data_IF_751324492296
#
_entry.id   IF_751324492296
#
_cell.length_a   1.000
_cell.length_b   1.000
_cell.length_c   1.000
_cell.angle_alpha   90.00
_cell.angle_beta   90.00
_cell.angle_gamma   90.00
#
_symmetry.space_group_name_H-M   'P 1'
#
loop_
_entity.id
_entity.type
_entity.pdbx_description
1 polymer ?
#
# COMPACT_ATOMS: atom_id res chain seq x y z
N UNK A 1 -17.82 15.48 4.94
CA UNK A 1 -17.84 15.90 3.52
C UNK A 1 -18.19 14.41 2.41
N UNK A 2 -18.94 13.72 2.92
CA UNK A 2 -19.37 12.84 1.79
C UNK A 2 -19.00 12.46 0.55
N UNK A 3 -18.39 11.66 0.49
CA UNK A 3 -17.33 10.99 -0.38
C UNK A 3 -18.39 10.71 -2.29
N UNK A 4 -19.36 11.43 -2.22
CA UNK A 4 -20.73 10.63 -3.58
C UNK A 4 -19.87 10.45 -4.56
N UNK A 5 -18.40 10.80 -5.60
CA UNK A 5 -17.65 10.07 -6.54
C UNK A 5 -16.43 9.03 -5.82
N UNK A 6 -16.20 9.00 -4.64
CA UNK A 6 -15.17 8.00 -4.27
C UNK A 6 -15.27 6.48 -4.16
N UNK A 7 -17.22 6.74 -4.06
CA UNK A 7 -17.84 5.32 -3.41
C UNK A 7 -18.07 4.20 -4.45
N UNK A 8 -17.59 4.73 -5.96
CA UNK A 8 -17.78 3.99 -6.77
C UNK A 8 -16.53 3.36 -7.52
N UNK A 9 -15.95 2.65 -7.88
CA UNK A 9 -14.37 2.04 -8.35
C UNK A 9 -13.25 2.16 -7.86
N UNK A 10 -13.25 2.15 -6.42
CA UNK A 10 -12.39 2.34 -5.42
C UNK A 10 -11.63 0.87 -5.39
N UNK A 11 -12.34 -0.10 -6.00
CA UNK A 11 -11.43 -1.79 -5.90
C UNK A 11 -11.68 -2.31 -7.30
N UNK A 12 -12.14 -1.78 -8.23
CA UNK A 12 -11.73 -1.79 -9.49
C UNK A 12 -10.49 -1.27 -10.04
N UNK A 13 -9.58 -2.88 -10.51
CA UNK A 13 -8.28 -2.67 -11.91
C UNK A 13 -8.41 -1.24 -12.34
N UNK A 14 -7.52 -0.89 -12.46
CA UNK A 14 -6.98 0.55 -13.54
C UNK A 14 -6.25 0.43 -14.66
N UNK A 15 -6.06 -0.81 -14.78
CA UNK A 15 -4.99 -1.31 -16.23
C UNK A 15 -3.68 -0.79 -16.06
N UNK A 16 -2.90 -0.31 -15.30
CA UNK A 16 -1.22 -0.45 -14.63
C UNK A 16 -0.72 -1.41 -14.70
N UNK A 17 0.57 -1.21 -15.31
CA UNK A 17 1.18 -2.25 -14.97
C UNK A 17 1.42 -3.10 -13.32
N UNK A 18 2.10 -2.47 -12.80
CA UNK A 18 2.23 -2.58 -11.38
C UNK A 18 0.60 -1.78 -10.04
N UNK A 19 -0.11 -2.75 -9.63
CA UNK A 19 -1.21 -2.39 -8.82
C UNK A 19 -1.31 -2.89 -7.74
N UNK A 20 -1.50 -1.87 -6.64
CA UNK A 20 -2.53 -1.93 -5.31
C UNK A 20 -4.36 -2.20 -5.64
N UNK A 21 -4.89 -3.07 -5.52
CA UNK A 21 -6.08 -3.20 -5.87
C UNK A 21 -6.85 -2.99 -4.04
N UNK A 22 -7.45 -1.70 -3.82
CA UNK A 22 -8.03 -1.85 -2.22
C UNK A 22 -8.88 -2.94 -2.01
N UNK A 23 -8.94 -4.01 -1.21
CA UNK A 23 -10.29 -4.97 -0.70
C UNK A 23 -11.04 -4.47 0.63
N UNK A 24 -10.50 -2.99 0.95
CA UNK A 24 -11.11 -2.01 1.92
C UNK A 24 -11.12 -0.24 1.48
N UNK A 25 -12.28 0.09 1.37
CA UNK A 25 -12.45 1.34 0.87
C UNK A 25 -10.96 2.15 1.49
N UNK A 26 -10.35 2.72 0.68
CA UNK A 26 -8.85 3.40 1.23
C UNK A 26 -9.76 4.52 1.51
N UNK A 27 -10.42 5.32 2.27
CA UNK A 27 -10.89 6.23 2.95
C UNK A 27 -11.84 5.52 4.14
N UNK A 28 -12.05 6.81 4.80
CA UNK A 28 -12.90 6.23 6.14
C UNK A 28 -12.25 5.23 6.72
N UNK A 29 -11.44 5.26 7.23
CA UNK A 29 -10.69 4.30 7.98
C UNK A 29 -9.83 4.92 9.18
N UNK A 30 -10.38 3.94 10.09
CA UNK A 30 -10.07 4.63 11.67
C UNK A 30 -8.79 3.44 12.21
N UNK A 31 -7.82 4.52 12.83
CA UNK A 31 -6.63 3.90 13.22
C UNK A 31 -6.90 2.59 13.99
N UNK A 32 -5.57 1.61 13.85
CA UNK A 32 -6.33 0.48 14.26
C UNK A 32 -7.54 -0.49 13.39
N UNK A 33 -7.94 -0.16 12.28
CA UNK A 33 -8.47 -0.61 10.94
C UNK A 33 -7.53 -1.43 10.65
N UNK A 34 -7.80 -2.41 10.16
CA UNK A 34 -7.22 -3.13 8.84
C UNK A 34 -7.13 -2.92 7.68
N UNK A 35 -6.32 -2.55 6.75
CA UNK A 35 -6.17 -2.11 5.70
C UNK A 35 -5.63 -3.75 4.72
N UNK A 36 -6.27 -3.93 3.67
CA UNK A 36 -5.80 -5.10 3.57
C UNK A 36 -5.89 -4.80 1.16
N UNK A 37 -4.90 -4.98 0.73
CA UNK A 37 -4.21 -4.71 -0.87
C UNK A 37 -3.97 -5.97 -1.48
N UNK A 38 -4.34 -6.29 -2.50
CA UNK A 38 -4.30 -6.94 -3.47
C UNK A 38 -3.50 -6.72 -4.63
N UNK A 39 -2.03 -7.04 -4.03
CA UNK A 39 -0.99 -6.65 -5.30
C UNK A 39 -0.87 -7.31 -6.56
N UNK A 40 -1.38 -6.34 -7.78
CA UNK A 40 -1.13 -7.22 -9.53
C UNK A 40 -0.03 -6.68 -10.07
N UNK A 41 0.25 -7.80 -11.06
CA UNK A 41 1.94 -7.35 -12.14
C UNK A 41 0.82 -7.87 -13.42
N UNK A 42 0.57 -6.96 -14.50
CA UNK A 42 -0.06 -7.24 -15.78
C UNK A 42 -1.15 -7.74 -15.46
N UNK A 43 -2.46 -7.79 -14.62
CA UNK A 43 -3.55 -7.50 -13.92
C UNK A 43 -3.73 -8.97 -13.34
N UNK A 44 -2.36 -9.84 -13.49
CA UNK A 44 -2.18 -11.14 -12.04
C UNK A 44 -1.73 -10.55 -10.60
N UNK A 45 -2.60 -11.22 -9.71
CA UNK A 45 -1.70 -11.40 -8.52
C UNK A 45 -0.17 -11.94 -8.63
N UNK A 46 0.24 -11.00 -6.84
CA UNK A 46 2.10 -11.09 -6.95
C UNK A 46 2.31 -12.22 -5.68
N UNK A 47 2.74 -12.60 -5.67
CA UNK A 47 2.85 -13.79 -4.54
C UNK A 47 3.77 -13.40 -4.13
N UNK A 48 3.78 -13.30 -2.17
CA UNK A 48 4.86 -13.44 -1.35
C UNK A 48 6.05 -11.90 -1.99
N UNK A 49 5.33 -10.84 -2.66
CA UNK A 49 5.86 -9.99 -3.15
C UNK A 49 5.92 -8.86 -1.80
N UNK A 50 7.12 -8.05 -1.71
CA UNK A 50 7.68 -7.33 -0.48
C UNK A 50 6.73 -5.84 -1.01
N UNK A 51 5.66 -5.35 0.34
CA UNK A 51 5.10 -4.21 0.35
C UNK A 51 5.55 -3.50 1.56
N UNK A 52 6.45 -2.13 0.92
CA UNK A 52 7.03 -1.61 2.11
C UNK A 52 5.85 -0.34 2.28
N UNK A 53 5.98 -0.28 3.99
CA UNK A 53 4.45 0.48 4.87
C UNK A 53 5.43 1.62 5.58
N UNK A 54 5.02 2.79 5.13
CA UNK A 54 5.41 4.00 5.93
C UNK A 54 4.45 4.99 6.45
N UNK A 55 4.79 5.83 7.47
CA UNK A 55 3.65 6.29 8.09
C UNK A 55 4.13 7.30 7.54
N UNK A 56 3.44 9.04 7.38
CA UNK A 56 3.83 10.41 6.87
C UNK A 56 4.09 10.94 7.73
N UNK A 57 5.45 11.25 8.61
CA UNK A 57 5.67 11.97 9.87
C UNK A 57 6.41 13.52 9.46
N UNK A 58 5.78 14.03 8.45
CA UNK A 58 6.11 15.24 8.13
C UNK A 58 7.38 15.85 9.26
N UNK A 59 5.66 15.91 10.25
CA UNK A 59 6.95 17.01 10.91
C UNK A 59 7.34 16.66 12.55
N UNK A 60 8.22 15.57 11.95
CA UNK A 60 9.14 14.63 12.71
C UNK A 60 8.47 14.41 14.33
N UNK A 61 6.97 14.48 14.60
CA UNK A 61 6.32 14.54 15.53
C UNK A 61 6.92 12.83 16.44
N UNK A 62 6.85 11.95 15.72
CA UNK A 62 7.34 10.56 16.12
C UNK A 62 8.81 10.35 15.87
N UNK A 63 9.13 9.44 16.88
CA UNK A 63 11.08 9.48 16.68
C UNK A 63 10.92 7.38 16.74
N UNK A 64 10.87 7.37 15.54
CA UNK A 64 10.82 5.54 15.44
C UNK A 64 12.62 4.88 15.96
N UNK A 65 12.40 3.77 16.85
CA UNK A 65 13.05 2.83 17.52
C UNK A 65 14.30 2.82 16.54
N UNK A 66 14.05 2.45 15.45
CA UNK A 66 15.13 2.11 14.08
C UNK A 66 14.69 2.16 13.06
N UNK A 67 15.76 2.05 12.06
CA UNK A 67 14.84 2.21 10.69
C UNK A 67 13.98 1.19 10.11
N UNK A 68 13.94 -0.14 10.48
CA UNK A 68 12.73 -0.66 10.37
C UNK A 68 11.39 -0.74 10.75
N UNK A 69 11.46 0.41 11.78
CA UNK A 69 10.15 1.24 12.28
C UNK A 69 9.53 2.28 11.32
N UNK A 70 10.74 3.02 10.49
CA UNK A 70 10.59 3.80 9.31
C UNK A 70 9.85 3.65 7.85
N UNK A 71 10.47 2.61 7.90
CA UNK A 71 10.16 1.42 6.84
C UNK A 71 9.96 -0.20 7.07
N UNK A 72 8.61 0.22 7.68
CA UNK A 72 8.33 -1.76 7.46
C UNK A 72 8.11 -2.29 6.17
N UNK A 73 8.14 -3.41 6.38
CA UNK A 73 7.59 -4.70 5.23
C UNK A 73 6.40 -5.93 5.81
N UNK A 74 6.05 -5.18 4.75
CA UNK A 74 4.78 -6.95 4.96
C UNK A 74 5.40 -7.90 3.60
N UNK A 75 4.84 -9.33 3.55
CA UNK A 75 5.19 -9.95 2.63
C UNK A 75 3.14 -10.11 2.16
N UNK A 76 3.13 -10.11 0.29
CA UNK A 76 1.99 -10.94 -0.31
C UNK A 76 1.70 -12.21 0.24
N UNK A 77 0.63 -12.53 0.71
CA UNK A 77 0.32 -14.00 0.51
C UNK A 77 0.36 -15.22 -1.22
N UNK A 78 0.27 -16.25 -0.93
CA UNK A 78 0.10 -16.99 -2.32
C UNK A 78 -0.57 -16.45 -3.20
N UNK A 79 -1.71 -15.67 -3.18
CA UNK A 79 -2.84 -15.14 -3.94
C UNK A 79 -2.40 -13.60 -3.81
N UNK A 80 -1.30 -12.89 -3.33
CA UNK A 80 -1.24 -11.27 -3.63
C UNK A 80 -1.72 -10.45 -2.52
N UNK A 81 -2.47 -11.42 -1.77
CA UNK A 81 -2.70 -10.34 -0.53
C UNK A 81 -1.90 -10.00 0.05
N UNK A 82 -1.81 -8.37 0.94
CA UNK A 82 -1.16 -8.30 1.99
C UNK A 82 -2.65 -7.51 3.29
N UNK A 83 -1.69 -7.43 4.17
CA UNK A 83 -2.64 -7.15 5.56
C UNK A 83 -1.69 -6.16 6.16
N UNK A 84 -2.23 -5.06 6.74
CA UNK A 84 -1.50 -4.28 7.77
C UNK A 84 -2.52 -3.68 8.73
N UNK A 85 -2.21 -3.24 9.80
CA UNK A 85 -3.10 -2.60 10.75
C UNK A 85 -2.22 -1.52 11.05
N UNK A 86 -2.84 -0.30 10.67
CA UNK A 86 -2.12 1.25 11.10
C UNK A 86 -2.41 1.50 12.52
N UNK A 87 -1.10 1.59 13.43
CA UNK A 87 -1.62 1.80 14.84
C UNK A 87 -2.04 3.08 15.20
N UNK A 88 -2.02 4.02 14.07
CA UNK A 88 -1.88 5.40 14.44
C UNK A 88 -2.80 6.24 13.48
N UNK A 89 -3.42 6.87 13.62
CA UNK A 89 -4.11 8.03 12.48
C UNK A 89 -3.30 8.77 11.97
N UNK A 90 -3.35 9.39 10.51
CA UNK A 90 -2.18 9.28 9.79
C UNK A 90 -2.56 9.06 7.82
N UNK A 91 -1.37 9.43 7.37
CA UNK A 91 -1.17 9.10 6.01
C UNK A 91 -0.14 7.79 6.15
N UNK A 92 -0.66 6.91 5.55
CA UNK A 92 0.36 5.65 5.41
C UNK A 92 0.03 5.08 4.38
N UNK A 93 1.37 5.13 3.89
CA UNK A 93 1.76 4.49 2.14
C UNK A 93 2.20 3.17 2.36
N UNK A 94 1.74 2.49 1.13
CA UNK A 94 1.89 1.28 1.05
C UNK A 94 2.34 1.21 -0.35
N UNK A 95 3.76 0.88 -0.74
CA UNK A 95 4.66 0.41 -1.98
C UNK A 95 5.01 -1.05 -2.26
N UNK A 96 4.40 -1.02 -3.10
CA UNK A 96 4.78 -3.05 -3.70
C UNK A 96 5.59 -2.67 -4.58
N UNK A 97 6.65 -3.60 -4.33
CA UNK A 97 7.78 -3.86 -4.98
C UNK A 97 7.93 -4.93 -5.97
N UNK A 98 8.16 -4.56 -7.75
CA UNK A 98 8.30 -5.74 -8.35
C UNK A 98 9.43 -5.54 -9.41
N UNK A 99 9.55 -6.40 -9.96
CA UNK A 99 11.14 -6.40 -11.00
C UNK A 99 10.49 -6.65 -12.42
N UNK A 100 10.59 -5.78 -13.02
CA UNK A 100 10.29 -5.75 -14.61
C UNK A 100 10.81 -7.16 -15.52
N UNK A 101 10.69 -7.27 -16.29
CA UNK A 101 10.87 -8.12 -17.64
C UNK A 101 11.83 -7.51 -18.41
N UNK A 102 11.87 -6.02 -18.70
CA UNK A 102 12.70 -5.41 -19.23
C UNK A 102 13.94 -5.22 -17.91
N UNK A 103 14.81 -5.42 -19.01
CA UNK A 103 16.42 -4.65 -18.29
C UNK A 103 16.78 -3.43 -19.12
N UNK A 104 17.39 -2.71 -17.99
CA UNK A 104 18.34 -1.46 -19.22
C UNK A 104 19.56 -1.17 -18.39
N UNK A 105 20.09 -0.94 -19.61
CA UNK A 105 22.07 -1.95 -19.28
C UNK A 105 22.25 -2.99 -18.58
N UNK A 106 22.05 -3.75 -18.79
CA UNK A 106 21.36 -4.91 -18.43
C UNK A 106 21.22 -5.55 -17.17
N UNK A 107 20.79 -4.05 -16.38
CA UNK A 107 20.36 -4.36 -14.67
C UNK A 107 18.87 -4.40 -14.85
N UNK A 108 18.13 -5.38 -14.06
CA UNK A 108 17.41 -5.14 -13.64
C UNK A 108 16.15 -3.81 -13.13
N UNK A 109 14.97 -3.89 -13.16
CA UNK A 109 13.98 -2.50 -13.31
C UNK A 109 13.48 -3.11 -12.28
N UNK A 110 13.68 -1.98 -11.38
CA UNK A 110 11.84 -1.66 -9.87
C UNK A 110 10.94 -1.50 -10.69
N UNK A 111 9.93 -2.08 -10.94
CA UNK A 111 8.92 -1.39 -11.18
C UNK A 111 7.98 -1.48 -9.97
N UNK A 112 7.21 -0.09 -9.12
CA UNK A 112 6.60 -0.57 -8.17
C UNK A 112 5.30 0.14 -8.22
N UNK A 113 4.03 -0.66 -7.18
CA UNK A 113 3.05 0.83 -7.24
C UNK A 113 2.53 1.12 -5.63
N UNK A 114 2.62 2.44 -5.87
CA UNK A 114 2.02 3.19 -4.68
C UNK A 114 0.91 3.61 -4.56
N UNK A 115 0.22 3.15 -3.16
CA UNK A 115 -1.24 3.81 -2.65
C UNK A 115 -0.99 4.47 -1.49
N UNK A 116 -1.25 5.57 -1.38
CA UNK A 116 -1.62 6.50 0.24
C UNK A 116 -2.57 6.74 0.63
N UNK A 117 -3.23 6.08 1.98
CA UNK A 117 -4.55 5.75 2.63
C UNK A 117 -4.14 7.34 4.01
N UNK A 118 -5.10 7.34 4.32
CA UNK A 118 -5.85 8.12 5.63
C UNK A 118 -6.57 7.40 6.77
N UNK A 119 -5.63 7.28 7.94
CA UNK A 119 -6.52 6.52 8.90
C UNK A 119 -7.12 7.90 9.53
N UNK A 120 -7.70 7.82 10.61
CA UNK A 120 -8.96 8.62 11.57
C UNK A 120 -8.79 8.34 12.75
N UNK A 121 -8.73 9.35 13.49
CA UNK A 121 -9.04 9.01 15.24
C UNK A 121 -10.08 8.75 15.42
N UNK A 122 -10.94 8.01 16.18
CA UNK A 122 -12.04 7.95 16.29
C UNK A 122 -12.90 9.17 17.44
N UNK A 123 -13.48 9.56 17.60
CA UNK A 123 -14.12 10.55 18.19
C UNK A 123 -15.65 11.19 19.33
#
# INVERSE_FOLDING_TARGET
MSAFGLEDGWDEEIGLKTEIVPLVRPFGLYAGNVFQGLVKLDGKPVPFCEVEVEHYNQSRKFKAPGDSFVTQVVKTDANGLFTYAAPKAGWWGFAALNTSDRKIKDKDVEIGAVLWVRFHDMK
#
